data_IF_121465043337
#
_entry.id   IF_121465043337
#
_cell.length_a   1.000
_cell.length_b   1.000
_cell.length_c   1.000
_cell.angle_alpha   90.00
_cell.angle_beta   90.00
_cell.angle_gamma   90.00
#
_symmetry.space_group_name_H-M   'P 1'
#
loop_
_entity.id
_entity.type
_entity.pdbx_description
1 polymer ?
#
# COMPACT_ATOMS: atom_id res chain seq x y z
N UNK A 1 -1.41 -27.93 14.43
CA UNK A 1 -2.56 -28.28 12.80
C UNK A 1 -3.83 -27.99 12.84
N UNK A 2 -3.66 -26.33 12.28
CA UNK A 2 -4.69 -25.78 12.32
C UNK A 2 -4.22 -24.43 11.25
N UNK A 3 -4.45 -24.76 9.80
CA UNK A 3 -3.60 -24.00 9.23
C UNK A 3 -4.39 -24.06 7.44
N UNK A 4 -4.81 -24.90 7.00
CA UNK A 4 -5.07 -25.39 5.51
C UNK A 4 -6.43 -24.84 5.44
N UNK A 5 -7.51 -24.82 6.09
CA UNK A 5 -8.94 -24.53 6.32
C UNK A 5 -9.68 -23.01 5.80
N UNK A 6 -8.64 -22.06 6.23
CA UNK A 6 -8.98 -20.79 6.32
C UNK A 6 -8.33 -20.36 4.91
N UNK A 7 -7.58 -20.98 4.25
CA UNK A 7 -7.59 -20.47 2.84
C UNK A 7 -7.97 -20.46 1.55
N UNK A 8 -9.03 -21.63 1.68
CA UNK A 8 -10.12 -21.88 0.75
C UNK A 8 -11.25 -21.32 0.92
N UNK A 9 -11.58 -20.60 2.39
CA UNK A 9 -12.34 -19.61 2.40
C UNK A 9 -12.88 -18.04 1.43
N UNK A 10 -11.36 -17.67 1.21
CA UNK A 10 -11.60 -16.65 0.52
C UNK A 10 -11.61 -16.90 -1.17
N UNK A 11 -11.47 -17.86 -1.01
CA UNK A 11 -11.87 -17.84 -2.83
C UNK A 11 -13.27 -17.82 -3.22
N UNK A 12 -13.94 -17.67 -2.53
CA UNK A 12 -15.82 -17.85 -2.65
C UNK A 12 -16.62 -16.79 -2.76
N UNK A 13 -15.91 -15.05 -2.29
CA UNK A 13 -16.28 -14.11 -2.25
C UNK A 13 -16.04 -13.24 -3.96
N UNK A 14 -15.53 -13.40 -4.79
CA UNK A 14 -14.36 -12.85 -5.70
C UNK A 14 -15.50 -13.01 -6.89
N UNK A 15 -16.81 -12.80 -6.78
CA UNK A 15 -17.68 -12.66 -7.77
C UNK A 15 -17.91 -11.09 -7.97
N UNK A 16 -16.78 -10.30 -8.53
CA UNK A 16 -17.43 -9.55 -10.00
C UNK A 16 -16.21 -8.90 -10.19
N UNK A 17 -15.53 -9.73 -11.45
CA UNK A 17 -14.67 -9.06 -12.87
C UNK A 17 -14.39 -10.93 -13.89
N UNK A 18 -15.17 -10.77 -14.20
CA UNK A 18 -15.19 -11.74 -15.91
C UNK A 18 -14.10 -10.49 -16.97
N UNK A 19 -13.54 -11.66 -17.19
CA UNK A 19 -12.53 -11.23 -18.88
C UNK A 19 -11.43 -10.44 -18.94
N UNK A 20 -9.93 -11.21 -19.25
CA UNK A 20 -9.12 -10.96 -19.81
C UNK A 20 -8.06 -10.38 -18.70
N UNK A 21 -7.39 -11.36 -18.29
CA UNK A 21 -6.24 -11.45 -18.39
C UNK A 21 -5.48 -12.36 -17.10
N UNK A 22 -5.35 -13.97 -17.65
CA UNK A 22 -5.52 -14.81 -16.97
C UNK A 22 -3.90 -15.30 -16.52
N UNK A 23 -3.00 -14.23 -16.44
CA UNK A 23 -1.12 -14.65 -16.72
C UNK A 23 -1.27 -14.76 -15.48
N UNK A 24 -0.95 -15.59 -14.61
CA UNK A 24 0.23 -15.62 -13.54
C UNK A 24 -0.36 -14.77 -12.21
N UNK A 25 -1.08 -15.30 -11.67
CA UNK A 25 -1.54 -15.20 -10.15
C UNK A 25 -0.44 -15.99 -9.04
N UNK A 26 0.57 -15.15 -9.11
CA UNK A 26 1.34 -15.72 -8.24
C UNK A 26 0.96 -15.33 -6.93
N UNK A 27 1.07 -16.73 -6.11
CA UNK A 27 0.51 -16.96 -4.79
C UNK A 27 1.12 -15.75 -3.65
N UNK A 28 0.28 -14.98 -2.99
CA UNK A 28 0.25 -13.59 -1.96
C UNK A 28 0.94 -14.75 -1.09
N UNK A 29 1.54 -14.48 -0.54
CA UNK A 29 2.28 -14.90 1.02
C UNK A 29 1.69 -13.61 1.66
N UNK A 30 0.98 -13.93 3.12
CA UNK A 30 0.54 -12.82 3.80
C UNK A 30 1.66 -13.39 5.36
N UNK A 31 1.49 -12.30 6.04
CA UNK A 31 2.07 -12.61 7.88
C UNK A 31 1.24 -11.33 8.47
N UNK A 32 1.05 -11.87 9.35
CA UNK A 32 -0.06 -10.76 10.35
C UNK A 32 -1.30 -10.81 10.32
N UNK A 33 -1.78 -9.90 10.43
CA UNK A 33 -3.73 -9.78 10.49
C UNK A 33 -4.42 -9.53 9.22
N UNK A 34 -5.14 -10.54 8.73
CA UNK A 34 -5.44 -10.95 7.66
C UNK A 34 -6.61 -10.06 7.50
N UNK A 35 -7.66 -9.89 8.60
CA UNK A 35 -8.55 -9.35 8.54
C UNK A 35 -8.58 -7.48 8.02
N UNK A 36 -7.15 -7.10 8.18
CA UNK A 36 -6.89 -5.77 7.81
C UNK A 36 -7.48 -5.74 6.03
N UNK A 37 -7.57 -6.81 5.42
CA UNK A 37 -7.64 -6.55 3.61
C UNK A 37 -9.41 -6.31 4.22
N UNK A 38 -10.43 -6.87 4.62
CA UNK A 38 -11.53 -6.18 4.50
C UNK A 38 -12.05 -4.83 5.33
N UNK A 39 -11.07 -4.22 6.04
CA UNK A 39 -11.34 -2.55 6.36
C UNK A 39 -11.30 -2.02 5.09
N UNK A 40 -11.78 -0.82 5.33
CA UNK A 40 -11.85 0.36 4.37
C UNK A 40 -10.19 1.20 4.45
N UNK A 41 -9.45 1.08 3.49
CA UNK A 41 -8.37 1.41 3.31
C UNK A 41 -7.66 2.40 2.41
N UNK A 42 -6.98 3.63 2.73
CA UNK A 42 -6.39 4.49 1.63
C UNK A 42 -4.89 4.08 1.63
N UNK A 43 -4.65 4.23 -0.19
CA UNK A 43 -3.49 4.04 -0.49
C UNK A 43 -3.07 4.95 -0.45
N UNK A 44 -1.90 4.71 -0.18
CA UNK A 44 -0.79 5.67 -0.17
C UNK A 44 0.61 5.70 -1.29
N UNK A 45 0.73 6.51 -2.51
CA UNK A 45 1.58 6.15 -3.55
C UNK A 45 2.40 7.14 -3.63
N UNK A 46 3.60 7.47 -4.05
CA UNK A 46 4.71 8.29 -4.01
C UNK A 46 5.72 8.16 -5.27
N UNK A 47 6.11 9.06 -5.97
CA UNK A 47 7.11 8.71 -7.35
C UNK A 47 8.38 9.28 -6.11
N UNK A 48 9.36 9.43 -6.83
CA UNK A 48 11.19 9.33 -5.97
C UNK A 48 10.65 10.36 -5.59
N UNK A 49 10.44 11.76 -7.09
CA UNK A 49 11.29 13.23 -6.84
C UNK A 49 9.68 13.90 -6.45
N UNK A 50 10.17 14.43 -5.06
CA UNK A 50 9.15 15.29 -4.53
C UNK A 50 9.39 16.36 -4.21
N UNK A 51 8.76 17.27 -3.96
CA UNK A 51 9.35 18.94 -4.01
C UNK A 51 8.84 19.09 -2.37
N UNK A 52 9.71 19.65 -1.20
CA UNK A 52 9.89 20.45 0.36
C UNK A 52 8.61 20.01 0.59
N UNK A 53 7.18 21.28 -0.25
CA UNK A 53 6.04 21.63 0.71
C UNK A 53 5.47 20.40 0.40
N UNK A 54 5.70 19.44 -0.79
CA UNK A 54 4.95 18.19 -1.04
C UNK A 54 5.37 17.21 0.54
N UNK A 55 6.62 16.89 0.77
CA UNK A 55 6.74 16.56 1.72
C UNK A 55 6.00 16.62 2.56
N UNK A 56 5.52 18.01 3.35
CA UNK A 56 5.02 18.27 4.59
C UNK A 56 3.64 17.98 4.69
N UNK A 57 3.34 18.21 3.70
CA UNK A 57 1.71 17.99 3.08
C UNK A 57 1.54 16.26 3.25
N UNK A 58 2.57 15.77 2.71
CA UNK A 58 2.54 14.11 3.10
C UNK A 58 2.47 13.80 4.75
N UNK A 59 3.51 14.66 5.19
CA UNK A 59 3.53 14.30 6.83
C UNK A 59 2.40 14.24 7.37
N UNK A 60 1.54 15.44 7.58
CA UNK A 60 0.73 16.17 8.01
C UNK A 60 -0.17 15.26 7.87
N UNK A 61 -0.84 14.96 5.95
CA UNK A 61 -1.38 13.87 6.00
C UNK A 61 -1.42 12.71 7.14
N UNK A 62 -0.55 11.99 6.50
CA UNK A 62 -0.04 10.45 7.45
C UNK A 62 -0.25 10.38 9.36
N UNK A 63 -0.09 11.81 9.92
CA UNK A 63 -0.44 12.14 11.37
C UNK A 63 -1.94 12.19 11.70
N UNK A 64 -2.41 12.83 10.20
CA UNK A 64 -4.09 12.86 10.13
C UNK A 64 -4.22 11.60 10.51
N UNK A 65 -3.82 10.66 9.20
CA UNK A 65 -4.24 9.24 9.47
C UNK A 65 -4.06 8.32 10.74
N UNK A 66 -2.93 8.54 11.29
CA UNK A 66 -2.87 7.87 12.37
C UNK A 66 -3.06 8.56 13.49
N UNK A 67 -3.55 9.61 13.83
CA UNK A 67 -4.64 10.26 14.40
C UNK A 67 -6.13 9.64 14.67
N UNK A 68 -6.67 9.62 13.11
CA UNK A 68 -7.94 9.37 12.70
C UNK A 68 -8.27 7.52 12.68
N UNK A 69 -7.04 6.52 13.06
CA UNK A 69 -7.12 5.68 13.39
C UNK A 69 -7.36 4.81 11.87
N UNK A 70 -7.24 5.14 11.12
CA UNK A 70 -7.52 4.72 9.54
C UNK A 70 -6.58 4.22 8.94
N UNK A 71 -6.69 2.86 8.04
CA UNK A 71 -5.74 1.85 7.54
C UNK A 71 -5.17 2.23 6.39
N UNK A 72 -4.04 2.59 6.26
CA UNK A 72 -3.42 2.98 5.58
C UNK A 72 -2.66 1.18 4.68
N UNK A 73 -2.65 1.67 3.15
CA UNK A 73 -2.02 0.71 2.41
C UNK A 73 -0.62 0.99 1.57
N UNK A 74 0.23 0.60 1.30
CA UNK A 74 1.00 1.11 0.58
C UNK A 74 2.37 -0.05 0.69
N UNK A 75 3.28 0.40 -0.49
CA UNK A 75 4.72 -0.30 -0.70
C UNK A 75 5.81 0.16 0.34
N UNK A 76 5.53 1.20 0.44
CA UNK A 76 6.58 2.12 1.44
C UNK A 76 7.79 1.75 1.24
N UNK A 77 7.31 1.80 -0.06
CA UNK A 77 9.70 1.69 -0.51
C UNK A 77 10.44 2.66 -1.28
N UNK A 78 9.70 4.29 -1.59
CA UNK A 78 10.51 5.58 -1.50
C UNK A 78 10.73 6.24 -0.24
N UNK A 79 11.47 7.35 -0.36
CA UNK A 79 11.90 7.63 0.78
C UNK A 79 11.11 8.66 1.52
N UNK A 80 10.05 9.33 0.60
CA UNK A 80 8.41 9.64 1.45
C UNK A 80 7.88 8.82 2.31
N UNK A 81 7.33 7.64 0.96
CA UNK A 81 6.85 6.56 1.68
C UNK A 81 7.18 5.99 2.86
N UNK A 82 8.66 5.92 3.30
CA UNK A 82 9.38 4.92 4.32
C UNK A 82 9.02 5.85 5.54
N UNK A 83 8.97 7.45 5.38
CA UNK A 83 8.54 8.65 6.42
C UNK A 83 7.13 7.92 6.90
N UNK A 84 6.13 8.11 5.74
CA UNK A 84 5.06 7.88 6.08
C UNK A 84 4.36 7.07 7.21
N UNK A 85 5.38 5.80 6.42
CA UNK A 85 5.51 4.25 7.52
C UNK A 85 6.11 4.84 8.80
N UNK A 86 6.84 5.28 9.29
CA UNK A 86 7.40 5.87 10.09
C UNK A 86 6.61 6.44 10.99
N UNK A 87 5.83 7.33 10.38
CA UNK A 87 4.60 8.18 10.95
C UNK A 87 3.40 7.54 11.47
N UNK A 88 3.02 6.43 10.83
CA UNK A 88 1.83 5.61 11.27
C UNK A 88 2.27 4.71 12.07
N UNK A 89 3.70 4.02 11.98
CA UNK A 89 4.01 2.73 13.10
C UNK A 89 3.93 3.72 14.56
N UNK A 90 4.14 5.08 14.73
CA UNK A 90 4.01 5.44 15.79
C UNK A 90 2.91 5.61 16.32
N UNK A 91 1.61 5.05 16.06
CA UNK A 91 -0.07 5.56 16.12
C UNK A 91 -0.33 3.84 16.45
N UNK A 92 -1.64 3.76 16.69
CA UNK A 92 -2.26 2.25 16.24
C UNK A 92 -3.33 2.01 15.57
N UNK A 93 -3.24 2.39 14.46
CA UNK A 93 -4.31 2.53 13.29
C UNK A 93 -3.67 1.48 12.53
N UNK A 94 -4.74 0.56 11.74
CA UNK A 94 -4.03 -0.91 10.77
C UNK A 94 -3.03 -0.16 9.96
N UNK A 95 -1.95 -1.37 9.36
CA UNK A 95 -1.51 -0.34 8.13
C UNK A 95 -1.80 -2.10 7.22
N UNK A 96 -1.08 -1.99 5.70
CA UNK A 96 -1.07 -2.95 5.30
C UNK A 96 0.46 -2.64 4.33
N UNK A 97 1.36 -3.09 4.56
CA UNK A 97 2.75 -3.06 4.15
C UNK A 97 2.68 -3.96 2.93
N UNK A 98 2.51 -3.76 1.32
CA UNK A 98 2.84 -4.65 0.32
C UNK A 98 4.36 -4.41 -0.42
N UNK A 99 5.01 -5.87 -0.16
CA UNK A 99 6.08 -6.08 -0.82
C UNK A 99 6.07 -6.65 -2.34
N UNK A 100 6.73 -5.91 -3.11
CA UNK A 100 7.50 -6.25 -4.46
C UNK A 100 8.68 -7.64 -4.63
N UNK A 101 8.66 -8.44 -3.40
CA UNK A 101 9.45 -9.31 -3.16
C UNK A 101 9.30 -10.56 -1.77
N UNK A 102 9.57 -11.32 -1.62
CA UNK A 102 9.20 -12.36 -0.62
C UNK A 102 9.43 -11.99 0.88
N UNK A 103 8.91 -12.13 1.71
CA UNK A 103 8.03 -11.48 2.60
C UNK A 103 9.73 -11.87 3.99
N UNK A 104 10.41 -10.88 4.50
CA UNK A 104 10.86 -10.70 5.73
C UNK A 104 11.05 -12.39 6.40
N UNK A 105 11.90 -12.78 6.64
CA UNK A 105 12.46 -14.07 7.77
C UNK A 105 11.74 -13.11 9.37
N UNK A 106 11.76 -14.20 10.04
CA UNK A 106 11.73 -13.72 11.59
C UNK A 106 12.52 -12.82 11.94
N UNK A 107 14.04 -13.63 11.81
CA UNK A 107 15.33 -12.85 12.22
C UNK A 107 15.38 -11.67 11.71
N UNK A 108 15.26 -11.29 10.05
CA UNK A 108 15.22 -10.48 9.28
C UNK A 108 14.63 -9.27 10.67
N UNK A 109 12.89 -9.62 10.68
CA UNK A 109 12.04 -8.68 11.35
C UNK A 109 12.59 -8.28 12.86
N UNK A 110 13.19 -9.16 13.61
CA UNK A 110 13.02 -8.79 14.86
C UNK A 110 14.65 -7.75 14.64
N UNK A 111 15.53 -8.08 14.04
CA UNK A 111 17.06 -7.35 13.49
C UNK A 111 17.34 -6.44 13.11
N UNK A 112 16.37 -5.89 12.07
CA UNK A 112 16.29 -4.75 11.42
C UNK A 112 14.80 -4.07 10.86
N UNK A 113 13.86 -4.54 11.44
CA UNK A 113 12.80 -4.10 11.14
C UNK A 113 11.66 -4.49 12.99
N UNK A 114 12.31 -3.73 13.87
CA UNK A 114 12.03 -3.98 15.47
C UNK A 114 10.16 -3.47 15.57
N UNK A 115 10.17 -2.47 14.95
CA UNK A 115 8.85 -1.28 14.53
C UNK A 115 7.75 -2.12 14.09
N UNK A 116 8.07 -3.19 13.07
CA UNK A 116 7.31 -3.96 12.28
C UNK A 116 6.95 -4.98 13.00
N UNK A 117 7.82 -5.53 13.59
CA UNK A 117 7.73 -6.81 14.63
C UNK A 117 6.59 -6.31 15.29
N UNK A 118 6.81 -5.11 16.02
CA UNK A 118 6.25 -4.58 17.12
C UNK A 118 4.20 -4.44 16.38
N UNK A 119 4.47 -4.14 15.54
CA UNK A 119 3.05 -3.64 15.00
C UNK A 119 2.42 -5.12 14.50
N UNK A 120 3.21 -5.94 14.31
CA UNK A 120 2.62 -7.56 14.01
C UNK A 120 2.23 -7.96 15.20
N UNK A 121 3.31 -8.23 16.06
CA UNK A 121 2.91 -8.54 17.72
C UNK A 121 1.44 -7.38 18.03
N UNK A 122 1.38 -6.28 17.85
CA UNK A 122 0.08 -5.97 18.34
C UNK A 122 -0.69 -6.18 16.86
N UNK A 123 -1.08 -6.60 16.30
CA UNK A 123 -2.47 -7.33 15.44
C UNK A 123 -2.64 -6.13 14.12
N UNK A 124 -1.96 -5.15 14.20
CA UNK A 124 -2.14 -3.85 13.55
C UNK A 124 -1.36 -3.76 12.44
N UNK A 125 -0.34 -4.69 11.56
CA UNK A 125 0.12 -4.97 10.45
C UNK A 125 -0.36 -5.81 9.85
N UNK A 126 -0.39 -5.83 8.53
CA UNK A 126 -0.06 -7.00 7.55
C UNK A 126 0.84 -6.66 6.71
N UNK A 127 1.91 -7.35 6.52
CA UNK A 127 2.64 -7.81 5.06
C UNK A 127 2.41 -8.71 4.22
N UNK A 128 2.37 -8.23 2.91
CA UNK A 128 1.44 -8.73 1.68
C UNK A 128 2.85 -8.85 0.88
N UNK A 129 3.09 -9.84 0.02
CA UNK A 129 4.09 -10.08 -1.13
C UNK A 129 3.28 -11.19 -2.19
N UNK A 130 3.87 -9.68 -3.29
CA UNK A 130 3.65 -10.17 -4.38
C UNK A 130 4.11 -10.81 -5.31
N UNK A 131 5.32 -10.63 -4.76
CA UNK A 131 6.01 -12.08 -5.74
C UNK A 131 7.26 -12.81 -4.69
N UNK A 132 7.73 -13.72 -4.82
CA UNK A 132 8.82 -15.27 -4.72
C UNK A 132 9.90 -14.63 -4.65
N UNK A 133 10.26 -13.26 -5.88
CA UNK A 133 11.56 -13.26 -5.45
C UNK A 133 12.33 -12.53 -4.37
N UNK A 134 13.76 -12.91 -4.45
CA UNK A 134 14.22 -12.29 -3.33
C UNK A 134 14.42 -10.66 -3.36
N UNK A 135 14.06 -10.44 -4.57
CA UNK A 135 14.74 -8.55 -4.67
C UNK A 135 13.40 -8.08 -5.14
N UNK A 136 13.20 -6.95 -5.42
CA UNK A 136 11.84 -6.09 -6.19
C UNK A 136 12.66 -6.33 -7.89
N UNK A 137 11.91 -6.53 -8.33
CA UNK A 137 11.97 -5.25 -10.14
C UNK A 137 11.64 -5.16 -10.85
N UNK A 138 11.55 -4.51 -11.77
CA UNK A 138 10.51 -3.87 -12.18
C UNK A 138 8.70 -4.35 -12.51
N UNK A 139 9.18 -5.42 -12.72
CA UNK A 139 7.89 -6.25 -13.33
C UNK A 139 7.13 -6.41 -11.68
N UNK A 140 7.69 -6.73 -10.55
CA UNK A 140 7.29 -7.28 -9.46
C UNK A 140 6.70 -6.00 -8.84
N UNK A 141 7.36 -4.62 -8.98
CA UNK A 141 7.12 -3.30 -8.53
C UNK A 141 5.36 -2.96 -9.10
N UNK A 142 5.63 -2.80 -10.63
CA UNK A 142 4.40 -2.71 -11.05
C UNK A 142 2.94 -3.19 -10.53
N UNK A 143 3.40 -5.46 -10.36
CA UNK A 143 2.22 -6.20 -9.98
C UNK A 143 2.04 -5.30 -8.30
N UNK A 144 2.95 -5.08 -7.32
CA UNK A 144 2.89 -4.78 -6.30
C UNK A 144 1.69 -3.59 -6.18
N UNK A 145 2.42 -2.44 -6.75
CA UNK A 145 1.57 -1.05 -6.71
C UNK A 145 -0.34 -1.09 -7.99
N UNK A 146 -0.35 -2.41 -8.40
CA UNK A 146 -1.82 -3.05 -8.81
C UNK A 146 -2.21 -3.13 -7.89
N UNK A 147 -1.80 -4.16 -7.62
CA UNK A 147 -2.38 -5.05 -5.87
C UNK A 147 -2.81 -3.66 -4.91
N UNK A 148 -2.11 -2.67 -4.77
CA UNK A 148 -2.24 -1.94 -3.70
C UNK A 148 -3.44 -0.95 -4.12
N UNK A 149 -3.26 -0.24 -5.35
CA UNK A 149 -4.60 0.30 -6.15
C UNK A 149 -5.97 -0.71 -6.07
N UNK A 150 -5.76 -1.71 -6.48
CA UNK A 150 -6.77 -2.64 -6.19
C UNK A 150 -8.08 -2.75 -5.15
N UNK A 151 -7.15 -3.21 -4.14
CA UNK A 151 -7.01 -3.23 -2.65
C UNK A 151 -7.71 -2.03 -2.24
N UNK A 152 -7.43 -0.99 -2.26
CA UNK A 152 -7.84 0.26 -1.76
C UNK A 152 -8.83 1.04 -2.34
N UNK A 153 -9.91 1.72 -1.01
CA UNK A 153 -10.98 2.50 -1.60
C UNK A 153 -11.03 4.10 -1.98
N UNK A 154 -10.24 4.24 -1.61
CA UNK A 154 -9.42 5.93 -1.49
C UNK A 154 -7.54 5.49 -2.40
N UNK A 155 -7.22 6.82 -3.30
CA UNK A 155 -5.99 6.66 -3.42
C UNK A 155 -5.52 8.25 -3.35
N UNK A 156 -4.18 8.25 -2.11
CA UNK A 156 -3.82 9.61 -2.21
C UNK A 156 -2.20 9.32 -2.64
N UNK A 157 -2.07 10.57 -3.15
CA UNK A 157 -0.99 10.47 -4.30
C UNK A 157 0.13 11.84 -3.49
N UNK A 158 1.13 11.42 -3.15
CA UNK A 158 1.79 12.05 -2.06
C UNK A 158 2.59 12.99 -3.35
N UNK A 159 3.61 12.54 -4.76
CA UNK A 159 3.93 13.17 -6.26
C UNK A 159 3.83 12.34 -7.31
N UNK A 160 3.15 12.51 -8.07
CA UNK A 160 3.16 11.71 -9.37
C UNK A 160 4.04 12.89 -10.48
N UNK A 161 5.07 12.09 -10.73
CA UNK A 161 6.26 11.91 -12.00
C UNK A 161 5.54 11.62 -13.52
N UNK A 162 5.10 12.35 -14.31
CA UNK A 162 3.93 12.24 -15.18
C UNK A 162 4.41 11.05 -16.62
N UNK A 163 6.00 10.92 -16.65
CA UNK A 163 6.95 10.07 -17.30
C UNK A 163 7.07 8.79 -16.18
N UNK A 164 6.69 8.36 -15.33
CA UNK A 164 6.48 7.61 -14.22
C UNK A 164 5.75 6.58 -14.34
N UNK A 165 6.22 5.14 -13.60
CA UNK A 165 5.64 3.94 -14.13
C UNK A 165 4.13 4.11 -13.10
N UNK A 166 4.22 5.00 -12.34
CA UNK A 166 2.56 5.63 -11.39
C UNK A 166 1.57 6.09 -12.13
N UNK A 167 1.84 6.57 -13.21
CA UNK A 167 1.19 7.73 -13.81
C UNK A 167 0.15 6.83 -14.63
N UNK A 168 0.38 6.13 -15.58
CA UNK A 168 -0.58 5.44 -16.31
C UNK A 168 -1.74 4.43 -15.31
N UNK A 169 -1.13 4.49 -14.06
CA UNK A 169 -1.84 3.47 -12.81
C UNK A 169 -2.68 4.04 -11.89
N UNK A 170 -2.43 5.65 -12.09
CA UNK A 170 -3.11 6.44 -11.36
C UNK A 170 -4.34 6.70 -12.16
N UNK A 171 -4.25 7.28 -13.59
CA UNK A 171 -4.99 7.51 -14.90
C UNK A 171 -6.25 6.41 -15.05
N UNK A 172 -5.79 5.21 -14.42
CA UNK A 172 -6.43 4.02 -14.73
C UNK A 172 -7.25 3.72 -13.42
N UNK A 173 -6.92 4.06 -12.39
CA UNK A 173 -7.83 4.34 -11.27
C UNK A 173 -8.59 5.87 -11.38
N UNK A 174 -8.20 6.64 -11.54
CA UNK A 174 -9.49 7.54 -11.80
C UNK A 174 -10.92 7.42 -13.19
N UNK A 175 -10.25 6.98 -13.85
CA UNK A 175 -11.20 6.73 -15.22
C UNK A 175 -12.29 5.46 -14.74
N UNK A 176 -11.88 4.28 -13.60
CA UNK A 176 -12.65 3.43 -13.21
C UNK A 176 -13.27 4.35 -12.10
N UNK A 177 -13.30 5.35 -11.58
CA UNK A 177 -14.45 6.07 -10.36
C UNK A 177 -13.74 5.78 -9.40
N UNK A 178 -12.32 5.57 -8.58
CA UNK A 178 -11.53 5.41 -7.97
C UNK A 178 -11.26 7.22 -7.11
N UNK A 179 -11.87 7.93 -5.70
CA UNK A 179 -11.18 9.20 -5.50
C UNK A 179 -9.74 9.33 -5.28
N UNK A 180 -9.28 9.75 -6.25
CA UNK A 180 -7.95 10.19 -5.97
C UNK A 180 -7.63 11.39 -5.20
N UNK A 181 -6.92 11.65 -4.26
CA UNK A 181 -5.91 13.15 -3.85
C UNK A 181 -4.83 13.13 -4.17
N UNK A 182 -4.54 14.53 -4.66
CA UNK A 182 -3.14 14.87 -4.81
C UNK A 182 -2.24 15.58 -3.94
N UNK A 183 -1.40 15.16 -3.31
CA UNK A 183 -0.83 16.66 -2.56
C UNK A 183 0.36 17.13 -2.85
N UNK A 184 0.63 16.83 -4.11
CA UNK A 184 2.26 17.70 -4.75
C UNK A 184 1.29 18.89 -5.16
N UNK A 185 0.33 18.79 -5.74
CA UNK A 185 -0.50 20.17 -6.24
C UNK A 185 -0.92 21.04 -5.33
N UNK A 186 -1.11 22.30 -5.39
CA UNK A 186 -1.55 23.72 -4.12
C UNK A 186 -3.22 23.57 -4.72
N UNK A 187 -3.49 23.89 -3.25
CA UNK A 187 -5.02 23.68 -3.63
C UNK A 187 -5.45 25.40 -4.00
N UNK A 188 -4.89 26.22 -4.20
CA UNK A 188 -5.08 27.40 -4.31
C UNK A 188 -5.17 27.31 -6.14
N UNK A 189 -4.67 26.63 -7.04
CA UNK A 189 -4.74 26.37 -8.60
C UNK A 189 -5.97 25.70 -8.97
N UNK A 190 -7.33 25.44 -7.85
CA UNK A 190 -8.48 25.21 -8.49
C UNK A 190 -9.58 26.01 -8.23
N UNK A 191 -9.17 27.31 -8.00
CA UNK A 191 -10.05 28.84 -8.00
C UNK A 191 -9.72 29.56 -8.67
N UNK A 192 -9.41 29.16 -10.17
CA UNK A 192 -9.41 29.96 -11.53
C UNK A 192 -9.69 29.42 -12.57
N UNK A 193 -11.22 30.01 -13.19
CA UNK A 193 -11.76 30.29 -13.61
C UNK A 193 -13.50 30.31 -13.07
#
# INVERSE_FOLDING_TARGET
MVSLELALHFCMNAGRFSTMDDQQKQPLALLGNTGLLNLPKTAFLSSRKVSPEAVLRCCAWAAAQRDAGRCVISGFHSALERDVLRLLLKGVQPVVLVLARRLYSPQTLEREHADLKRALDDGRLLLVSTSSAGRANASSTIQRNRFIVDQADEIVVGSLSPAGSLAPLIARADESGKRITRLDSNPDSSRTL
#
